data_IF_794006669785
#
_entry.id   IF_794006669785
#
_cell.length_a   1.000
_cell.length_b   1.000
_cell.length_c   1.000
_cell.angle_alpha   90.00
_cell.angle_beta   90.00
_cell.angle_gamma   90.00
#
_symmetry.space_group_name_H-M   'P 1'
#
loop_
_entity.id
_entity.type
_entity.pdbx_description
1 polymer ?
#
# COMPACT_ATOMS: atom_id res chain seq x y z
N UNK A 1 4.20 4.25 29.91
CA UNK A 1 3.99 5.02 28.76
C UNK A 1 3.04 4.34 27.77
N UNK A 2 1.75 4.91 27.59
CA UNK A 2 0.66 4.06 26.63
C UNK A 2 1.57 5.20 24.87
N UNK A 3 1.18 3.93 23.67
CA UNK A 3 1.11 4.45 22.74
C UNK A 3 0.48 5.56 22.00
N UNK A 4 0.51 6.65 21.41
CA UNK A 4 -0.34 7.49 20.98
C UNK A 4 -1.71 6.93 20.16
N UNK A 5 -2.58 7.14 20.15
CA UNK A 5 -4.29 6.62 19.49
C UNK A 5 -3.38 7.08 17.98
N UNK A 6 -3.86 6.02 17.21
CA UNK A 6 -3.97 6.74 15.65
C UNK A 6 -4.67 7.10 15.29
N UNK A 7 -4.77 8.11 14.76
CA UNK A 7 -6.01 9.07 13.95
C UNK A 7 -5.71 9.52 12.80
N UNK A 8 -6.95 10.07 11.84
CA UNK A 8 -6.23 10.26 9.98
C UNK A 8 -4.88 11.60 10.55
N UNK A 9 -5.24 12.14 11.56
CA UNK A 9 -4.22 13.52 11.84
C UNK A 9 -2.37 12.79 11.87
N UNK A 10 -2.41 11.91 11.76
CA UNK A 10 -1.26 11.03 11.93
C UNK A 10 -1.18 9.69 11.49
N UNK A 11 -1.92 8.82 11.14
CA UNK A 11 -1.88 7.54 9.98
C UNK A 11 -1.15 8.10 8.90
N UNK A 12 -0.38 8.82 8.40
CA UNK A 12 0.24 8.78 7.12
C UNK A 12 2.13 8.89 7.81
N UNK A 13 2.51 8.82 8.81
CA UNK A 13 3.77 8.64 10.01
C UNK A 13 4.33 7.29 9.19
N UNK A 14 2.96 6.00 8.77
CA UNK A 14 2.98 4.91 8.92
C UNK A 14 3.21 4.55 6.88
N UNK A 15 2.91 5.19 6.75
CA UNK A 15 3.03 5.44 4.84
C UNK A 15 4.37 5.18 3.98
N UNK A 16 5.80 5.67 4.57
CA UNK A 16 6.57 5.66 3.78
C UNK A 16 7.14 4.15 4.04
N UNK A 17 7.22 3.86 4.98
CA UNK A 17 7.82 2.62 5.44
C UNK A 17 6.76 1.47 4.57
N UNK A 18 5.47 1.29 4.61
CA UNK A 18 4.70 0.69 4.05
C UNK A 18 5.04 0.69 2.41
N UNK A 19 4.80 1.74 1.74
CA UNK A 19 5.02 2.29 0.20
C UNK A 19 6.54 1.59 0.06
N UNK A 20 7.60 1.81 0.60
CA UNK A 20 9.12 0.87 0.67
C UNK A 20 8.98 -0.68 0.79
N UNK A 21 8.36 -1.36 1.35
CA UNK A 21 8.40 -2.74 1.54
C UNK A 21 7.65 -3.02 0.03
N UNK A 22 6.43 -2.50 0.12
CA UNK A 22 5.38 -2.91 -1.06
C UNK A 22 6.61 -2.87 -2.42
N UNK A 23 6.79 -1.58 -3.05
CA UNK A 23 7.57 -1.44 -3.79
C UNK A 23 8.79 -2.19 -3.91
N UNK A 24 9.79 -2.49 -2.95
CA UNK A 24 10.67 -4.02 -2.97
C UNK A 24 10.05 -5.39 -3.49
N UNK A 25 8.68 -5.52 -2.97
CA UNK A 25 8.23 -7.18 -2.96
C UNK A 25 7.66 -6.50 -4.88
N UNK A 26 7.28 -5.74 -5.36
CA UNK A 26 6.84 -5.42 -6.59
C UNK A 26 7.92 -5.77 -7.82
N UNK A 27 9.34 -4.99 -7.19
CA UNK A 27 10.65 -5.12 -8.01
C UNK A 27 11.01 -6.43 -7.92
N UNK A 28 10.91 -7.36 -6.90
CA UNK A 28 11.51 -8.97 -6.83
C UNK A 28 10.66 -9.77 -7.73
N UNK A 29 9.29 -9.38 -7.52
CA UNK A 29 8.32 -10.54 -8.19
C UNK A 29 7.96 -10.15 -9.87
N UNK A 30 8.37 -8.49 -10.10
CA UNK A 30 7.96 -8.28 -10.99
C UNK A 30 9.07 -8.24 -11.96
N UNK A 31 10.06 -8.12 -11.75
CA UNK A 31 11.37 -7.44 -12.54
C UNK A 31 11.51 -6.00 -12.87
N UNK A 32 10.47 -5.35 -12.28
CA UNK A 32 10.18 -4.11 -12.73
C UNK A 32 10.78 -3.19 -12.24
N UNK A 33 11.15 -1.63 -12.59
CA UNK A 33 12.20 -0.52 -12.04
C UNK A 33 11.30 0.25 -10.82
N UNK A 34 11.99 0.98 -9.74
CA UNK A 34 11.60 1.81 -8.69
C UNK A 34 10.86 2.83 -9.54
N UNK A 35 10.73 3.59 -10.31
CA UNK A 35 9.75 4.73 -10.43
C UNK A 35 8.62 4.01 -11.06
N UNK A 36 8.37 2.88 -11.77
CA UNK A 36 7.14 1.61 -12.04
C UNK A 36 6.81 1.21 -10.83
N UNK A 37 7.42 1.09 -10.05
CA UNK A 37 6.23 0.39 -9.05
C UNK A 37 5.89 1.51 -8.26
N UNK A 38 6.49 2.79 -8.08
CA UNK A 38 6.02 3.71 -7.03
C UNK A 38 4.76 4.19 -7.71
N UNK A 39 4.81 4.22 -9.12
CA UNK A 39 3.94 4.84 -9.85
C UNK A 39 2.44 4.38 -9.33
N UNK A 40 2.91 2.73 -9.44
CA UNK A 40 1.73 1.59 -9.52
C UNK A 40 1.03 2.02 -8.49
N UNK A 41 1.53 2.06 -7.26
CA UNK A 41 1.40 1.94 -5.66
C UNK A 41 0.50 3.62 -5.48
N UNK A 42 1.53 4.34 -5.96
CA UNK A 42 0.97 6.04 -5.63
C UNK A 42 -0.49 5.79 -6.43
N UNK A 43 -0.68 5.31 -7.40
CA UNK A 43 -2.46 4.93 -8.21
C UNK A 43 -3.37 4.52 -8.20
N UNK A 44 -2.70 3.24 -6.76
CA UNK A 44 -3.90 2.07 -6.64
C UNK A 44 -4.83 3.10 -5.66
N UNK A 45 -6.03 2.25 -5.57
CA UNK A 45 -7.76 2.33 -4.33
C UNK A 45 -6.67 2.48 -3.26
N UNK A 46 -5.82 1.04 -2.86
CA UNK A 46 -4.58 0.09 -1.78
C UNK A 46 -4.14 1.64 -1.22
N UNK A 47 -3.24 2.36 -1.46
CA UNK A 47 -2.88 3.91 -1.21
C UNK A 47 -4.17 4.59 -0.78
N UNK A 48 -4.78 4.66 -1.88
CA UNK A 48 -6.02 5.88 -1.05
C UNK A 48 -6.49 5.34 0.16
N UNK A 49 -6.67 3.93 0.32
CA UNK A 49 -7.15 3.53 1.48
C UNK A 49 -6.13 3.38 2.66
N UNK A 50 -5.10 3.16 2.48
CA UNK A 50 -3.82 3.49 3.16
C UNK A 50 -3.56 4.77 4.01
N UNK A 51 -4.20 5.80 3.07
CA UNK A 51 -4.47 6.94 3.93
C UNK A 51 -5.44 7.42 4.57
N UNK A 52 -6.65 6.63 4.91
CA UNK A 52 -7.52 6.58 5.76
C UNK A 52 -7.21 5.70 6.91
N UNK A 53 -7.86 6.69 8.26
CA UNK A 53 -7.39 5.78 9.39
C UNK A 53 -8.39 5.16 9.33
N UNK A 54 -9.87 5.40 8.91
CA UNK A 54 -11.01 4.24 9.37
C UNK A 54 -10.64 3.10 8.82
N UNK A 55 -10.30 2.75 7.50
CA UNK A 55 -9.89 1.23 7.13
C UNK A 55 -8.88 0.87 7.82
N UNK A 56 -8.06 0.89 8.66
CA UNK A 56 -7.23 0.37 9.54
C UNK A 56 -5.69 -0.62 8.80
N UNK A 57 -6.25 -0.23 7.56
CA UNK A 57 -5.14 -1.07 6.18
C UNK A 57 -3.58 -0.40 6.98
N UNK A 58 -3.36 0.68 7.25
CA UNK A 58 -2.26 0.92 8.13
C UNK A 58 -1.53 0.07 9.13
N UNK A 59 -2.51 -0.86 9.84
CA UNK A 59 -2.07 -1.72 10.80
C UNK A 59 -1.93 -3.26 9.86
N UNK A 60 -2.09 -3.08 8.63
CA UNK A 60 -1.93 -4.88 8.24
C UNK A 60 -0.39 -4.85 7.90
N UNK A 61 0.31 -6.10 7.43
CA UNK A 61 1.48 -6.52 7.34
C UNK A 61 1.18 -5.91 5.87
N UNK A 62 3.29 -5.59 5.16
CA UNK A 62 3.20 -5.32 4.06
C UNK A 62 2.72 -6.29 2.97
N UNK A 63 2.79 -7.53 3.15
CA UNK A 63 2.92 -8.72 2.43
C UNK A 63 0.97 -8.57 1.78
N UNK A 64 0.11 -8.25 3.13
CA UNK A 64 -1.54 -8.22 2.74
C UNK A 64 -1.50 -6.76 2.13
N UNK A 65 -1.11 -5.60 1.94
CA UNK A 65 -0.86 -4.36 0.94
C UNK A 65 -0.53 -4.90 -0.43
N UNK A 66 0.36 -5.96 -0.32
CA UNK A 66 1.01 -6.34 -1.58
C UNK A 66 -0.35 -7.36 -2.24
N UNK A 67 -0.45 -7.83 -1.85
CA UNK A 67 -1.64 -9.03 -2.36
C UNK A 67 -2.96 -8.39 -2.57
N UNK A 68 -3.68 -6.98 -1.71
CA UNK A 68 -4.43 -6.40 -2.23
C UNK A 68 -4.46 -5.58 -2.92
N UNK A 69 -2.85 -5.04 -3.34
CA UNK A 69 -2.91 -4.72 -4.44
C UNK A 69 -2.84 -5.22 -6.01
N UNK A 70 -2.32 -6.50 -6.02
CA UNK A 70 -2.41 -7.33 -6.91
C UNK A 70 -4.32 -7.90 -7.32
N UNK A 71 -4.82 -8.22 -6.38
CA UNK A 71 -6.47 -8.20 -6.90
C UNK A 71 -6.58 -6.87 -6.85
N UNK A 72 -6.41 -5.83 -6.84
CA UNK A 72 -6.52 -4.98 -7.78
C UNK A 72 -6.30 -4.99 -9.20
N UNK A 73 -5.44 -5.04 -9.57
CA UNK A 73 -4.97 -5.34 -10.57
C UNK A 73 -5.80 -6.31 -11.13
N UNK A 74 -6.26 -7.13 -11.01
CA UNK A 74 -6.34 -8.36 -11.57
C UNK A 74 -8.43 -8.36 -11.74
N UNK A 75 -8.83 -7.22 -10.90
CA UNK A 75 -10.32 -7.10 -11.05
C UNK A 75 -9.91 -6.03 -12.10
N UNK A 76 -8.87 -4.83 -12.57
CA UNK A 76 -8.81 -4.21 -13.53
C UNK A 76 -8.97 -4.39 -14.94
N UNK A 77 -8.26 -5.93 -14.96
CA UNK A 77 -8.58 -7.10 -15.82
C UNK A 77 -9.53 -7.33 -16.48
N UNK A 78 -10.29 -7.78 -15.80
CA UNK A 78 -11.26 -8.61 -16.33
C UNK A 78 -12.46 -7.67 -16.39
N UNK A 79 -12.73 -6.28 -16.25
CA UNK A 79 -13.67 -5.37 -16.35
C UNK A 79 -13.43 -4.98 -17.88
N UNK A 80 -12.49 -5.32 -19.12
CA UNK A 80 -11.94 -4.82 -19.72
C UNK A 80 -12.35 -5.99 -21.46
#
# INVERSE_FOLDING_TARGET
MTLPEITQENVHLFIPFKVAKVTGMIIETEHNNLEDALIEIYNSKVYSDLEKEETKLWHEGATYIYESLKDEKQNKVDCK
#
